data_IF_907734162494
#
_entry.id   IF_907734162494
#
_cell.length_a   1.000
_cell.length_b   1.000
_cell.length_c   1.000
_cell.angle_alpha   90.00
_cell.angle_beta   90.00
_cell.angle_gamma   90.00
#
_symmetry.space_group_name_H-M   'P 1'
#
loop_
_entity.id
_entity.type
_entity.pdbx_description
1 polymer ?
#
# COMPACT_ATOMS: atom_id res chain seq x y z
N UNK A 1 -12.66 28.98 5.14
CA UNK A 1 -12.57 28.32 3.99
C UNK A 1 -11.16 28.66 3.30
N UNK A 2 -10.49 29.62 3.71
CA UNK A 2 -9.49 30.14 3.04
C UNK A 2 -8.32 29.60 3.30
N UNK A 3 -8.18 29.41 4.72
CA UNK A 3 -7.05 28.67 5.39
C UNK A 3 -6.97 26.99 4.71
N UNK A 4 -7.75 26.29 4.67
CA UNK A 4 -7.69 25.28 3.98
C UNK A 4 -7.04 25.34 2.90
N UNK A 5 -7.86 26.16 1.69
CA UNK A 5 -7.30 26.04 0.43
C UNK A 5 -6.07 26.19 0.30
N UNK A 6 -5.69 27.72 1.07
CA UNK A 6 -4.30 27.66 1.27
C UNK A 6 -3.13 26.21 1.64
N UNK A 7 -3.48 25.92 2.55
CA UNK A 7 -3.26 25.02 3.16
C UNK A 7 -2.92 23.60 2.10
N UNK A 8 -4.03 23.71 1.26
CA UNK A 8 -3.70 22.26 0.05
C UNK A 8 -3.10 22.76 -1.17
N UNK A 9 -3.19 24.24 -1.55
CA UNK A 9 -1.95 24.84 -2.37
C UNK A 9 -0.79 24.62 -2.39
N UNK A 10 -0.04 24.90 -0.86
CA UNK A 10 1.02 25.17 -0.03
C UNK A 10 1.26 23.89 -0.39
N UNK A 11 0.74 22.23 -0.57
CA UNK A 11 0.72 21.24 0.09
C UNK A 11 1.19 20.41 -1.37
N UNK A 12 0.47 20.99 -2.75
CA UNK A 12 0.35 20.67 -3.93
C UNK A 12 1.37 21.47 -4.41
N UNK A 13 1.93 22.63 -4.29
CA UNK A 13 2.96 23.27 -4.50
C UNK A 13 4.73 22.94 -4.09
N UNK A 14 4.83 22.18 -3.35
CA UNK A 14 5.48 21.67 -1.96
C UNK A 14 5.61 20.41 -3.29
N UNK A 15 4.75 19.75 -3.69
CA UNK A 15 4.81 18.56 -4.35
C UNK A 15 5.63 18.62 -5.97
N UNK A 16 5.14 20.00 -6.42
CA UNK A 16 5.88 20.28 -7.59
C UNK A 16 7.19 20.93 -7.95
N UNK A 17 7.81 20.83 -6.23
CA UNK A 17 9.41 21.56 -6.30
C UNK A 17 10.00 20.24 -5.68
N UNK A 18 9.66 18.45 -6.20
CA UNK A 18 10.71 17.41 -5.89
C UNK A 18 12.18 17.51 -6.02
N UNK A 19 13.32 17.37 -5.24
CA UNK A 19 14.63 17.41 -5.62
C UNK A 19 14.42 16.07 -6.41
N UNK A 20 15.19 15.90 -7.44
CA UNK A 20 15.76 14.89 -8.52
C UNK A 20 16.12 13.85 -7.75
N UNK A 21 16.50 13.69 -6.66
CA UNK A 21 17.22 12.11 -6.07
C UNK A 21 16.49 12.09 -4.56
N UNK A 22 14.94 12.36 -4.59
CA UNK A 22 14.15 12.08 -3.46
C UNK A 22 14.08 10.31 -3.33
N UNK A 23 14.01 10.38 -2.24
CA UNK A 23 13.81 8.73 -1.65
C UNK A 23 13.43 8.78 -0.07
N UNK A 24 12.17 7.95 -0.28
CA UNK A 24 11.06 8.16 1.00
C UNK A 24 10.62 6.80 0.90
N UNK A 25 10.57 6.27 1.97
CA UNK A 25 10.18 4.49 2.63
C UNK A 25 9.30 4.88 3.49
N UNK A 26 8.14 4.56 3.68
CA UNK A 26 7.22 4.60 4.91
C UNK A 26 7.62 3.04 5.36
N UNK A 27 7.16 3.44 7.38
CA UNK A 27 8.31 2.08 8.42
C UNK A 27 6.48 0.81 7.64
N UNK A 28 7.31 -0.23 7.64
CA UNK A 28 6.43 -1.21 7.83
C UNK A 28 7.01 -2.50 8.72
N UNK A 29 6.43 -3.12 9.26
CA UNK A 29 6.94 -4.27 10.40
C UNK A 29 6.26 -5.71 9.88
N UNK A 30 7.17 -6.61 10.30
CA UNK A 30 7.01 -7.55 10.31
C UNK A 30 5.44 -7.90 10.37
N UNK A 31 4.06 -8.35 9.65
CA UNK A 31 3.15 -9.01 10.06
C UNK A 31 3.08 -10.24 11.04
N UNK A 32 1.93 -10.44 12.12
CA UNK A 32 1.75 -11.56 12.87
C UNK A 32 1.44 -12.60 11.63
N UNK A 33 0.92 -12.36 10.78
CA UNK A 33 0.19 -13.59 10.08
C UNK A 33 0.17 -12.74 8.24
N UNK A 34 0.61 -13.70 7.44
CA UNK A 34 1.21 -13.49 6.13
C UNK A 34 -0.12 -14.57 5.18
N UNK A 35 -1.15 -15.16 5.27
CA UNK A 35 -1.84 -15.97 4.81
C UNK A 35 -2.39 -15.47 3.45
N UNK A 36 -2.58 -14.39 3.34
CA UNK A 36 -3.66 -13.77 2.90
C UNK A 36 -2.93 -12.02 2.43
N UNK A 37 -3.18 -11.60 0.89
CA UNK A 37 -1.78 -10.11 0.74
C UNK A 37 -2.91 -9.23 1.99
N UNK A 38 -3.72 -9.10 1.68
CA UNK A 38 -4.90 -8.35 2.57
C UNK A 38 -4.75 -7.85 4.15
N UNK A 39 -4.65 -8.95 4.02
CA UNK A 39 -4.49 -8.96 5.72
C UNK A 39 -2.75 -8.75 5.97
N UNK A 40 -1.64 -9.85 5.40
CA UNK A 40 -0.88 -9.55 5.67
C UNK A 40 0.11 -7.60 5.27
N UNK A 41 -0.58 -6.90 4.20
CA UNK A 41 -0.50 -5.58 4.05
C UNK A 41 -1.05 -4.53 5.24
N UNK A 42 -1.78 -5.21 5.78
CA UNK A 42 -2.37 -3.94 7.18
C UNK A 42 -1.73 -4.26 8.11
N UNK A 43 -1.37 -5.83 8.53
CA UNK A 43 -0.68 -6.30 9.78
C UNK A 43 0.72 -5.36 9.60
N UNK A 44 0.93 -5.48 8.30
CA UNK A 44 2.49 -4.97 8.23
C UNK A 44 2.06 -3.75 8.13
N UNK A 45 1.34 -2.49 8.12
CA UNK A 45 1.35 -1.16 8.49
C UNK A 45 1.20 -1.24 10.44
N UNK A 46 0.40 -1.98 10.49
CA UNK A 46 0.22 -2.10 12.01
C UNK A 46 1.07 -2.77 13.30
N UNK A 47 2.24 -3.43 12.23
CA UNK A 47 2.93 -4.05 13.36
C UNK A 47 4.50 -3.29 13.16
N UNK A 48 4.10 -2.33 12.60
CA UNK A 48 5.21 -0.90 11.97
C UNK A 48 5.22 0.35 13.41
N UNK A 49 4.68 -0.17 14.65
CA UNK A 49 4.25 0.87 15.86
C UNK A 49 4.04 -0.07 17.00
N UNK A 50 4.65 0.05 18.05
CA UNK A 50 4.72 -0.93 18.76
C UNK A 50 3.22 -1.35 19.58
N UNK A 51 2.94 0.64 19.89
CA UNK A 51 1.65 1.36 20.47
C UNK A 51 0.53 -0.08 20.20
N UNK A 52 0.66 -0.12 18.99
CA UNK A 52 -0.45 -0.93 18.33
C UNK A 52 -0.47 -2.56 18.66
N UNK A 53 0.43 -2.82 18.83
CA UNK A 53 0.20 -4.70 19.87
C UNK A 53 -1.09 -4.80 20.10
N UNK A 54 -1.01 -4.42 21.35
CA UNK A 54 -2.05 -4.25 21.85
C UNK A 54 -3.58 -4.87 21.73
N UNK A 55 -4.01 -4.12 20.52
CA UNK A 55 -4.72 -4.28 19.77
C UNK A 55 -4.56 -5.02 19.27
N UNK A 56 -3.64 -4.75 18.20
CA UNK A 56 -3.14 -6.58 17.33
C UNK A 56 -3.70 -8.08 17.62
N UNK A 57 -3.06 -7.59 19.05
CA UNK A 57 -3.03 -9.46 20.39
C UNK A 57 -4.64 -9.48 21.03
N UNK A 58 -5.41 -7.93 20.57
CA UNK A 58 -6.70 -8.29 21.32
C UNK A 58 -8.03 -8.68 20.30
N UNK A 59 -7.79 -8.20 19.27
CA UNK A 59 -8.42 -7.72 17.75
C UNK A 59 -8.39 -9.16 16.56
N UNK A 60 -6.96 -9.26 16.66
CA UNK A 60 -6.55 -10.34 15.64
C UNK A 60 -7.03 -11.34 15.73
N UNK A 61 -7.26 -12.04 16.67
CA UNK A 61 -7.85 -13.56 17.30
C UNK A 61 -9.19 -13.68 16.87
N UNK A 62 -9.62 -12.98 16.22
CA UNK A 62 -11.25 -13.43 16.54
C UNK A 62 -11.80 -14.79 15.39
N UNK A 63 -12.75 -16.26 16.14
CA UNK A 63 -12.57 -16.98 15.50
C UNK A 63 -14.23 -16.42 15.03
N UNK A 64 -14.88 -17.07 13.78
CA UNK A 64 -15.94 -16.54 13.40
C UNK A 64 -16.31 -18.14 12.46
N UNK A 65 -17.72 -18.38 12.73
CA UNK A 65 -17.90 -19.77 11.92
C UNK A 65 -19.27 -18.74 11.05
N UNK A 66 -18.81 -19.55 9.83
CA UNK A 66 -19.40 -19.57 8.10
C UNK A 66 -20.89 -20.77 8.66
N UNK A 67 -21.69 -20.36 7.40
CA UNK A 67 -22.48 -21.65 7.14
C UNK A 67 -22.08 -22.53 6.56
N UNK A 68 -20.82 -22.95 6.31
CA UNK A 68 -20.10 -23.76 5.81
C UNK A 68 -19.50 -24.48 6.39
N UNK A 69 -19.82 -24.59 7.95
CA UNK A 69 -19.11 -25.11 8.82
C UNK A 69 -17.57 -24.68 9.41
N UNK A 70 -16.94 -23.93 8.33
CA UNK A 70 -15.93 -23.16 8.46
C UNK A 70 -15.47 -22.14 9.67
N UNK A 71 -14.62 -22.72 10.28
CA UNK A 71 -14.21 -21.78 11.61
C UNK A 71 -13.06 -20.77 10.49
N UNK A 72 -12.75 -20.05 10.53
CA UNK A 72 -11.85 -18.73 10.31
C UNK A 72 -11.78 -17.49 11.01
N UNK A 73 -10.59 -17.17 10.88
CA UNK A 73 -9.91 -16.12 12.01
C UNK A 73 -11.13 -14.77 11.28
N UNK A 74 -11.63 -13.58 12.02
CA UNK A 74 -12.20 -12.88 11.15
C UNK A 74 -10.69 -11.62 10.63
N UNK A 75 -10.71 -11.21 9.42
CA UNK A 75 -9.71 -11.10 8.43
C UNK A 75 -10.18 -9.18 8.68
N UNK A 76 -9.40 -8.15 9.14
CA UNK A 76 -9.21 -7.22 9.20
C UNK A 76 -8.86 -6.62 8.34
N UNK A 77 -9.57 -6.56 7.32
CA UNK A 77 -9.10 -5.89 5.79
C UNK A 77 -8.61 -4.32 6.38
N UNK A 78 -7.84 -3.76 5.03
CA UNK A 78 -8.43 -2.24 5.71
C UNK A 78 -8.92 -1.27 5.94
N UNK A 79 -10.30 -1.39 5.44
CA UNK A 79 -11.85 -1.25 5.61
C UNK A 79 -12.39 -0.70 7.25
N UNK A 80 -11.78 -2.14 7.92
CA UNK A 80 -12.18 -2.92 9.39
C UNK A 80 -11.08 -2.29 10.03
N UNK A 81 -10.32 -1.72 9.63
CA UNK A 81 -9.35 -1.36 10.94
C UNK A 81 -9.32 -0.16 11.79
N UNK A 82 -9.84 0.12 12.52
CA UNK A 82 -10.10 0.98 13.45
C UNK A 82 -9.01 2.12 14.04
N UNK A 83 -7.76 1.60 13.61
CA UNK A 83 -6.33 2.49 13.76
C UNK A 83 -6.04 2.76 12.03
N UNK A 84 -6.35 2.52 11.61
CA UNK A 84 -5.84 2.71 9.50
C UNK A 84 -6.89 3.56 9.33
N UNK A 85 -7.05 5.17 9.11
CA UNK A 85 -8.07 5.74 8.09
C UNK A 85 -7.31 5.25 6.57
N UNK A 86 -8.62 4.97 6.19
CA UNK A 86 -8.72 4.17 5.21
C UNK A 86 -9.56 5.01 3.72
N UNK A 87 -8.94 5.87 2.51
CA UNK A 87 -9.81 6.18 1.59
C UNK A 87 -9.72 5.48 -0.32
N UNK A 88 -10.96 5.06 -0.36
CA UNK A 88 -10.79 4.64 -2.05
C UNK A 88 -10.94 5.47 -3.02
N UNK A 89 -10.66 5.52 -3.75
CA UNK A 89 -10.02 6.40 -4.66
C UNK A 89 -10.48 5.76 -6.40
N UNK A 90 -11.22 6.03 -6.72
CA UNK A 90 -11.72 5.18 -8.21
C UNK A 90 -10.54 6.38 -8.84
N UNK A 91 -9.31 4.83 -10.17
CA UNK A 91 -9.11 4.76 -10.64
C UNK A 91 -9.22 6.22 -11.84
N UNK A 92 -10.54 6.43 -12.17
CA UNK A 92 -10.85 7.61 -13.22
C UNK A 92 -10.76 9.08 -12.70
N UNK A 93 -10.78 9.21 -11.29
CA UNK A 93 -10.33 10.15 -10.24
C UNK A 93 -8.93 10.52 -10.31
N UNK A 94 -8.00 9.25 -10.21
CA UNK A 94 -6.52 9.74 -10.48
C UNK A 94 -6.00 10.24 -11.58
N UNK A 95 -6.71 9.69 -13.06
CA UNK A 95 -6.40 9.95 -14.29
C UNK A 95 -6.75 11.40 -14.31
N UNK A 96 -7.80 11.83 -13.62
CA UNK A 96 -8.37 13.06 -13.76
C UNK A 96 -7.80 14.42 -13.20
N UNK A 97 -7.46 13.98 -11.53
CA UNK A 97 -6.74 15.19 -11.09
C UNK A 97 -5.40 15.10 -10.95
N UNK A 98 -4.80 14.08 -11.98
CA UNK A 98 -3.05 13.96 -11.19
C UNK A 98 -2.56 13.71 -13.00
N UNK A 99 -0.93 14.03 -13.04
CA UNK A 99 -0.58 14.20 -14.03
C UNK A 99 -0.23 12.45 -14.68
N UNK A 100 -0.09 11.81 -13.55
CA UNK A 100 0.25 10.20 -13.81
C UNK A 100 -0.24 9.66 -12.76
N UNK A 101 -0.73 8.50 -12.71
CA UNK A 101 -0.19 7.58 -11.41
C UNK A 101 0.30 7.16 -10.74
N UNK A 102 1.63 7.45 -11.14
CA UNK A 102 2.89 7.59 -10.80
C UNK A 102 3.12 8.77 -9.91
N UNK A 103 3.03 10.10 -10.44
CA UNK A 103 2.99 11.13 -9.91
C UNK A 103 1.70 10.77 -8.36
N UNK A 104 0.66 10.77 -8.54
CA UNK A 104 -0.13 10.34 -7.08
C UNK A 104 0.09 9.36 -6.16
N UNK A 105 0.94 8.23 -6.59
CA UNK A 105 1.72 6.90 -5.84
C UNK A 105 3.03 7.81 -5.08
N UNK A 106 3.69 8.91 -5.84
CA UNK A 106 4.99 9.44 -4.90
C UNK A 106 4.15 10.64 -4.21
N UNK A 107 2.84 11.38 -4.38
CA UNK A 107 2.34 11.85 -3.72
C UNK A 107 1.99 11.49 -2.18
N UNK A 108 1.56 10.46 -2.53
CA UNK A 108 0.70 9.70 -1.64
C UNK A 108 1.88 9.66 -0.40
N UNK A 109 2.65 8.57 -0.79
CA UNK A 109 3.96 8.11 0.08
C UNK A 109 4.68 9.45 0.71
N UNK A 110 4.90 10.70 0.49
CA UNK A 110 5.14 12.27 0.19
C UNK A 110 4.70 12.34 1.44
N UNK A 111 3.25 12.57 2.08
CA UNK A 111 2.64 12.83 2.45
C UNK A 111 1.56 11.69 3.57
N UNK A 112 2.66 10.53 3.57
CA UNK A 112 2.62 9.65 4.60
C UNK A 112 1.59 8.72 4.61
N UNK A 113 0.90 8.53 3.14
CA UNK A 113 0.12 7.84 2.85
C UNK A 113 0.45 6.16 2.32
N UNK A 114 0.09 5.05 2.81
CA UNK A 114 0.52 4.28 2.07
C UNK A 114 -0.45 3.65 0.76
N UNK A 115 0.19 3.24 -0.10
CA UNK A 115 -0.70 2.97 -1.66
C UNK A 115 -1.44 1.36 -1.39
N UNK A 116 -2.71 0.74 -1.44
CA UNK A 116 -3.03 -0.22 -1.62
C UNK A 116 -3.32 -0.72 -2.57
N UNK A 117 -3.32 -1.18 -3.92
CA UNK A 117 -3.17 -1.36 -4.88
C UNK A 117 -3.37 -2.38 -6.05
N UNK A 118 -4.68 -2.71 -7.09
CA UNK A 118 -4.12 -3.90 -7.79
C UNK A 118 -3.26 -3.75 -9.13
N UNK A 119 -2.95 -4.33 -9.03
CA UNK A 119 -1.19 -3.88 -10.08
C UNK A 119 -1.55 -5.61 -11.21
N UNK A 120 -1.09 -5.50 -12.60
CA UNK A 120 -1.21 -6.65 -13.18
C UNK A 120 0.28 -7.14 -13.17
N UNK A 121 0.51 -8.33 -12.64
CA UNK A 121 1.84 -8.94 -12.21
C UNK A 121 2.56 -9.51 -13.20
N UNK A 122 1.80 -9.34 -14.56
CA UNK A 122 2.59 -9.84 -15.99
C UNK A 122 3.74 -9.02 -16.17
N UNK A 123 3.17 -7.55 -15.49
CA UNK A 123 3.98 -6.54 -15.88
C UNK A 123 5.50 -6.31 -14.53
N UNK A 124 5.55 -7.34 -14.18
CA UNK A 124 6.55 -7.18 -12.44
C UNK A 124 6.98 -8.25 -12.80
N UNK A 125 8.19 -8.34 -12.89
CA UNK A 125 8.73 -9.74 -12.75
C UNK A 125 9.88 -9.70 -11.55
N UNK A 126 9.55 -9.43 -10.50
CA UNK A 126 9.40 -10.18 -9.37
C UNK A 126 8.32 -11.26 -9.46
N UNK A 127 7.28 -11.37 -9.84
CA UNK A 127 6.38 -12.13 -9.71
C UNK A 127 6.94 -13.60 -10.97
N UNK A 128 7.69 -13.33 -11.48
CA UNK A 128 8.09 -14.26 -11.95
C UNK A 128 6.87 -15.10 -13.48
N UNK A 129 5.56 -14.36 -13.57
CA UNK A 129 4.74 -15.00 -14.51
C UNK A 129 4.49 -14.12 -15.85
N UNK A 130 3.70 -14.51 -16.70
CA UNK A 130 3.41 -14.10 -18.08
C UNK A 130 2.16 -13.97 -18.23
N UNK A 131 1.52 -14.61 -17.08
CA UNK A 131 -0.01 -14.34 -17.43
C UNK A 131 -0.28 -13.37 -16.76
N UNK A 132 -1.77 -12.83 -17.44
CA UNK A 132 -2.06 -11.62 -16.92
C UNK A 132 -3.08 -11.71 -15.74
N UNK A 133 -2.99 -11.59 -14.49
CA UNK A 133 -3.46 -11.62 -13.56
C UNK A 133 -3.47 -10.14 -12.57
N UNK A 134 -4.53 -9.60 -11.62
CA UNK A 134 -4.77 -8.60 -10.94
C UNK A 134 -4.64 -8.98 -9.89
N UNK A 135 -3.33 -8.76 -9.01
CA UNK A 135 -3.21 -8.67 -7.56
C UNK A 135 -3.00 -7.55 -7.05
N UNK A 136 -2.97 -7.37 -5.80
CA UNK A 136 -3.58 -6.00 -4.87
C UNK A 136 -1.55 -6.67 -3.75
N UNK A 137 -1.00 -5.21 -4.08
CA UNK A 137 0.36 -5.01 -3.40
C UNK A 137 0.46 -3.26 -3.14
N UNK A 138 0.94 -3.56 -1.51
CA UNK A 138 1.00 -2.79 -0.93
C UNK A 138 2.14 -1.42 -1.33
N UNK A 139 2.27 -0.71 -1.69
CA UNK A 139 3.33 0.61 -2.36
C UNK A 139 3.44 1.84 -1.06
N UNK A 140 4.66 1.48 -0.65
CA UNK A 140 4.69 2.20 0.64
C UNK A 140 6.25 2.91 0.24
N UNK A 141 7.27 2.79 -0.65
CA UNK A 141 8.53 3.95 -0.79
C UNK A 141 8.70 4.10 -2.27
N UNK A 142 9.42 4.86 -2.72
CA UNK A 142 9.74 5.53 -4.15
C UNK A 142 11.35 5.87 -3.77
N UNK A 143 12.13 5.69 -4.92
CA UNK A 143 13.46 6.24 -5.66
C UNK A 143 13.84 6.07 -6.17
N UNK A 144 13.56 8.50 -6.72
CA UNK A 144 13.19 8.60 -7.79
C UNK A 144 14.61 8.96 -8.58
N UNK A 145 15.73 8.94 -7.76
CA UNK A 145 17.10 8.43 -8.16
C UNK A 145 17.38 7.00 -9.21
N UNK A 146 16.61 6.18 -9.05
CA UNK A 146 16.76 4.79 -9.13
C UNK A 146 15.74 4.76 -10.18
N UNK A 147 14.59 5.45 -9.90
CA UNK A 147 13.23 5.38 -10.39
C UNK A 147 12.79 3.81 -10.12
N UNK A 148 12.63 3.65 -9.21
CA UNK A 148 11.59 2.66 -8.58
C UNK A 148 10.67 2.80 -7.40
N UNK A 149 10.08 1.64 -7.32
CA UNK A 149 8.90 1.41 -5.97
C UNK A 149 9.55 0.37 -5.21
N UNK A 150 9.11 0.73 -3.84
CA UNK A 150 9.41 -0.28 -3.26
C UNK A 150 7.98 -0.94 -2.41
N UNK A 151 7.62 -2.24 -2.63
CA UNK A 151 6.39 -2.93 -2.40
C UNK A 151 6.85 -4.07 -1.63
N UNK A 152 5.60 -4.15 -0.84
CA UNK A 152 5.06 -5.54 -0.10
C UNK A 152 4.23 -6.79 -1.20
N UNK A 153 4.44 -7.86 -0.81
CA UNK A 153 3.22 -8.33 -1.47
C UNK A 153 3.76 -10.27 -1.57
N UNK A 154 3.11 -11.30 -1.66
CA UNK A 154 3.33 -12.40 -2.30
C UNK A 154 4.22 -12.53 -3.51
N UNK A 155 5.80 -12.67 -3.52
CA UNK A 155 6.28 -12.91 -4.86
C UNK A 155 6.61 -14.09 -5.16
N UNK A 156 6.97 -14.58 -6.26
CA UNK A 156 7.60 -15.91 -6.89
C UNK A 156 7.73 -17.00 -5.89
N UNK A 157 7.99 -17.04 -5.03
CA UNK A 157 8.22 -17.56 -3.85
C UNK A 157 7.08 -17.88 -2.72
N UNK A 158 5.82 -17.28 -2.82
CA UNK A 158 4.84 -17.88 -2.09
C UNK A 158 5.02 -17.04 -0.49
N UNK A 159 5.80 -15.96 -0.77
CA UNK A 159 6.09 -15.63 0.49
C UNK A 159 6.13 -14.61 0.66
N UNK A 160 5.23 -13.94 1.77
CA UNK A 160 5.46 -12.10 1.56
C UNK A 160 6.36 -11.45 2.39
N UNK A 161 6.77 -10.50 1.88
CA UNK A 161 7.94 -9.93 1.50
C UNK A 161 8.16 -8.52 0.76
N UNK A 162 9.28 -7.85 0.86
CA UNK A 162 9.49 -6.49 -0.19
C UNK A 162 10.49 -6.72 -0.96
N UNK A 163 10.43 -6.40 -2.18
CA UNK A 163 10.98 -5.96 -3.56
C UNK A 163 11.08 -4.39 -3.90
N UNK A 164 12.11 -4.08 -4.69
CA UNK A 164 12.20 -2.96 -5.40
C UNK A 164 11.26 -3.49 -6.81
N UNK A 165 10.33 -2.15 -7.49
CA UNK A 165 10.06 -2.35 -8.82
C UNK A 165 10.56 -1.67 -9.66
N UNK A 166 10.86 -1.32 -10.82
CA UNK A 166 11.01 -0.22 -11.40
C UNK A 166 9.91 0.48 -11.94
N UNK A 167 9.83 1.84 -12.11
CA UNK A 167 8.61 2.98 -12.25
C UNK A 167 7.62 2.13 -13.48
N UNK A 168 8.64 1.58 -14.41
CA UNK A 168 8.23 1.43 -15.77
C UNK A 168 6.84 -0.27 -15.82
N UNK A 169 7.18 -0.32 -14.51
CA UNK A 169 6.39 -1.48 -14.66
C UNK A 169 5.29 -1.58 -13.29
N UNK A 170 4.93 -0.05 -13.58
CA UNK A 170 3.86 0.51 -12.49
C UNK A 170 2.83 1.12 -13.93
N UNK A 171 3.49 1.41 -14.73
CA UNK A 171 2.90 2.18 -15.82
C UNK A 171 1.67 1.53 -16.90
N UNK A 172 1.01 0.59 -16.63
CA UNK A 172 -0.12 -0.08 -17.35
C UNK A 172 -1.30 -0.09 -16.37
#
# INVERSE_FOLDING_TARGET
>A
MKMIKNEIENKILNVRRRPANMRKILKVGKPLSATYSHSAHTLSILAAEDDNKGWLLNCFVQLFGDRCDFLDYQDFGFMECPIIDTQHIGIDMVDIGWKSRIDFIKMAIINDYYVYAELNTSKIKAYGQSVVFAHDALIYGFDEENKQFLIADFFQHKKYGNTWIEEDELKN
#
